data_IF_517386354426
#
_entry.id   IF_517386354426
#
_cell.length_a   1.000
_cell.length_b   1.000
_cell.length_c   1.000
_cell.angle_alpha   90.00
_cell.angle_beta   90.00
_cell.angle_gamma   90.00
#
_symmetry.space_group_name_H-M   'P 1'
#
loop_
_entity.id
_entity.type
_entity.pdbx_description
1 polymer ?
2 non-polymer ?
3 non-polymer ?
4 water ?
#
# COMPACT_ATOMS: atom_id res chain seq x y z
N UNK A 1 17.55 4.74 13.97
CA UNK A 1 16.38 4.76 14.89
C UNK A 1 15.24 3.93 14.33
N UNK A 2 14.03 4.40 14.57
CA UNK A 2 12.85 3.65 14.22
C UNK A 2 12.77 3.37 12.72
N UNK A 3 13.09 4.38 11.89
CA UNK A 3 12.99 4.22 10.43
C UNK A 3 13.87 3.07 9.97
N UNK A 4 15.10 3.03 10.47
CA UNK A 4 16.08 2.02 10.06
C UNK A 4 15.62 0.63 10.51
N UNK A 5 15.07 0.55 11.74
CA UNK A 5 14.60 -0.74 12.26
C UNK A 5 13.41 -1.19 11.43
N UNK A 6 12.45 -0.30 11.23
CA UNK A 6 11.27 -0.66 10.38
C UNK A 6 11.68 -1.10 8.97
N UNK A 7 12.60 -0.36 8.32
CA UNK A 7 13.05 -0.67 6.97
C UNK A 7 13.77 -2.02 6.95
N UNK A 8 14.68 -2.24 7.90
CA UNK A 8 15.46 -3.47 7.87
C UNK A 8 14.55 -4.68 8.23
N UNK A 9 13.58 -4.50 9.12
CA UNK A 9 12.69 -5.60 9.50
C UNK A 9 11.77 -5.90 8.32
N UNK A 10 11.28 -4.86 7.68
CA UNK A 10 10.42 -5.04 6.50
C UNK A 10 11.16 -5.77 5.38
N UNK A 11 12.37 -5.33 5.07
CA UNK A 11 13.18 -6.02 4.08
C UNK A 11 13.47 -7.48 4.46
N UNK A 12 13.59 -7.76 5.76
CA UNK A 12 13.75 -9.12 6.22
C UNK A 12 12.63 -9.98 5.75
N UNK A 13 11.41 -9.45 5.83
CA UNK A 13 10.24 -10.19 5.37
C UNK A 13 10.26 -10.38 3.83
N UNK A 14 10.63 -9.34 3.10
CA UNK A 14 10.80 -9.45 1.64
C UNK A 14 11.75 -10.54 1.26
N UNK A 15 12.89 -10.62 1.94
CA UNK A 15 13.85 -11.66 1.65
C UNK A 15 13.29 -13.07 1.90
N UNK A 16 12.55 -13.26 2.98
CA UNK A 16 12.05 -14.58 3.30
C UNK A 16 10.94 -15.00 2.31
N UNK A 17 10.23 -14.04 1.72
CA UNK A 17 9.32 -14.35 0.59
C UNK A 17 9.96 -15.04 -0.60
N UNK A 18 11.25 -14.76 -0.84
CA UNK A 18 12.03 -15.48 -1.87
C UNK A 18 12.00 -17.00 -1.70
N UNK A 19 11.89 -17.47 -0.47
CA UNK A 19 11.77 -18.89 -0.16
C UNK A 19 10.44 -19.46 -0.63
N UNK A 20 9.52 -18.58 -0.99
CA UNK A 20 8.20 -19.01 -1.42
C UNK A 20 7.89 -18.55 -2.83
N UNK A 21 8.94 -18.38 -3.64
CA UNK A 21 8.77 -17.98 -5.03
C UNK A 21 7.82 -18.91 -5.78
N UNK A 22 7.91 -20.21 -5.49
CA UNK A 22 7.08 -21.22 -6.15
C UNK A 22 5.60 -21.05 -5.86
N UNK A 23 5.25 -20.81 -4.60
CA UNK A 23 3.86 -20.60 -4.23
C UNK A 23 3.32 -19.33 -4.83
N UNK A 24 4.17 -18.31 -4.92
CA UNK A 24 3.79 -17.07 -5.55
C UNK A 24 3.65 -17.26 -7.05
N UNK A 25 4.52 -18.05 -7.66
CA UNK A 25 4.36 -18.31 -9.09
C UNK A 25 3.10 -19.12 -9.34
N UNK A 26 2.69 -19.98 -8.40
CA UNK A 26 1.42 -20.67 -8.55
C UNK A 26 0.23 -19.70 -8.61
N UNK A 27 0.31 -18.65 -7.81
CA UNK A 27 -0.67 -17.57 -7.86
C UNK A 27 -0.70 -16.90 -9.25
N UNK A 28 0.45 -16.49 -9.72
CA UNK A 28 0.57 -15.87 -11.04
C UNK A 28 0.03 -16.79 -12.18
N UNK A 29 0.43 -18.05 -12.16
CA UNK A 29 -0.03 -19.00 -13.16
C UNK A 29 -1.53 -19.18 -13.19
N UNK A 30 -2.12 -19.28 -12.01
CA UNK A 30 -3.58 -19.43 -11.87
C UNK A 30 -4.29 -18.25 -12.52
N UNK A 31 -3.80 -17.04 -12.22
CA UNK A 31 -4.39 -15.80 -12.76
C UNK A 31 -4.19 -15.68 -14.26
N UNK A 32 -3.00 -16.02 -14.74
CA UNK A 32 -2.68 -15.98 -16.14
C UNK A 32 -3.61 -16.87 -17.00
N UNK A 33 -4.17 -17.91 -16.41
CA UNK A 33 -5.11 -18.78 -17.13
C UNK A 33 -6.29 -18.01 -17.67
N UNK A 34 -6.77 -17.04 -16.89
CA UNK A 34 -7.86 -16.16 -17.32
C UNK A 34 -7.48 -15.40 -18.58
N UNK A 35 -6.24 -14.92 -18.63
CA UNK A 35 -5.78 -14.08 -19.70
C UNK A 35 -5.45 -14.83 -21.02
N UNK A 36 -5.19 -16.14 -20.96
CA UNK A 36 -4.96 -16.91 -22.19
C UNK A 36 -6.25 -17.00 -23.02
N UNK A 37 -7.39 -16.93 -22.36
CA UNK A 37 -8.67 -16.96 -23.04
C UNK A 37 -9.30 -15.59 -23.09
N UNK A 38 -10.58 -15.52 -22.76
CA UNK A 38 -11.29 -14.24 -22.69
C UNK A 38 -11.83 -14.05 -21.26
N UNK A 39 -11.23 -14.75 -20.28
CA UNK A 39 -11.54 -14.48 -18.89
C UNK A 39 -10.91 -13.16 -18.41
N UNK A 40 -11.31 -12.73 -17.22
CA UNK A 40 -10.71 -11.60 -16.54
C UNK A 40 -10.17 -12.02 -15.19
N UNK A 41 -9.16 -11.29 -14.70
CA UNK A 41 -8.68 -11.38 -13.32
C UNK A 41 -9.34 -10.28 -12.53
N UNK A 42 -9.96 -10.68 -11.43
CA UNK A 42 -10.61 -9.74 -10.51
C UNK A 42 -9.90 -9.73 -9.16
N UNK A 43 -9.57 -8.55 -8.69
CA UNK A 43 -9.06 -8.39 -7.33
C UNK A 43 -10.20 -8.18 -6.34
N UNK A 44 -10.24 -9.03 -5.33
CA UNK A 44 -11.24 -8.98 -4.26
C UNK A 44 -10.49 -8.80 -2.94
N UNK A 45 -10.48 -7.58 -2.45
CA UNK A 45 -9.60 -7.17 -1.33
C UNK A 45 -10.48 -6.80 -0.11
N UNK A 46 -9.95 -7.10 1.08
CA UNK A 46 -10.69 -7.01 2.32
C UNK A 46 -9.97 -6.14 3.32
N UNK A 47 -10.75 -5.30 4.00
CA UNK A 47 -10.25 -4.50 5.11
C UNK A 47 -9.29 -3.49 4.59
N UNK A 48 -8.13 -3.39 5.24
CA UNK A 48 -7.08 -2.49 4.86
C UNK A 48 -6.64 -2.67 3.38
N UNK A 49 -6.72 -3.92 2.88
CA UNK A 49 -6.32 -4.23 1.52
C UNK A 49 -7.22 -3.69 0.43
N UNK A 50 -8.36 -3.11 0.81
CA UNK A 50 -9.08 -2.27 -0.12
C UNK A 50 -8.22 -1.13 -0.66
N UNK A 51 -7.13 -0.79 0.04
CA UNK A 51 -6.19 0.23 -0.45
C UNK A 51 -5.44 -0.20 -1.71
N UNK A 52 -5.51 -1.48 -2.04
CA UNK A 52 -4.88 -1.98 -3.27
C UNK A 52 -5.63 -1.56 -4.52
N UNK A 53 -6.93 -1.27 -4.39
CA UNK A 53 -7.74 -1.06 -5.59
C UNK A 53 -7.23 0.07 -6.51
N UNK A 54 -6.82 1.22 -5.96
CA UNK A 54 -6.23 2.28 -6.80
C UNK A 54 -4.97 1.89 -7.58
N UNK A 55 -4.30 0.81 -7.20
CA UNK A 55 -3.18 0.30 -8.02
C UNK A 55 -3.62 -0.20 -9.41
N UNK A 56 -4.88 -0.64 -9.52
CA UNK A 56 -5.40 -1.20 -10.76
C UNK A 56 -5.96 -0.15 -11.65
N UNK A 57 -6.47 0.94 -11.07
CA UNK A 57 -7.11 2.01 -11.85
C UNK A 57 -6.18 3.19 -12.11
N UNK A 58 -5.28 3.46 -11.17
CA UNK A 58 -4.42 4.64 -11.17
C UNK A 58 -2.94 4.34 -11.06
N UNK A 59 -2.59 3.08 -10.93
CA UNK A 59 -1.23 2.69 -10.63
C UNK A 59 -0.35 2.53 -11.86
N UNK A 60 0.98 2.51 -11.67
CA UNK A 60 1.93 2.48 -12.80
C UNK A 60 1.97 1.13 -13.55
N UNK A 61 1.53 0.06 -12.90
CA UNK A 61 1.56 -1.29 -13.47
C UNK A 61 0.17 -1.88 -13.77
N UNK A 62 -0.81 -0.97 -13.93
CA UNK A 62 -2.15 -1.37 -14.21
C UNK A 62 -2.20 -2.06 -15.56
N UNK A 63 -3.19 -2.92 -15.74
CA UNK A 63 -3.33 -3.58 -17.01
C UNK A 63 -4.78 -3.97 -17.28
N UNK A 64 -5.10 -3.98 -18.58
CA UNK A 64 -6.41 -4.31 -19.03
C UNK A 64 -6.67 -5.76 -18.58
N UNK A 65 -7.90 -5.99 -18.19
CA UNK A 65 -8.37 -7.35 -17.83
C UNK A 65 -7.93 -7.81 -16.44
N UNK A 66 -7.23 -6.95 -15.70
CA UNK A 66 -7.07 -7.07 -14.25
C UNK A 66 -7.76 -5.88 -13.56
N UNK A 67 -8.85 -6.17 -12.85
CA UNK A 67 -9.78 -5.16 -12.41
C UNK A 67 -10.39 -5.48 -11.04
N UNK A 68 -10.96 -4.47 -10.42
CA UNK A 68 -11.64 -4.59 -9.13
C UNK A 68 -12.87 -5.48 -9.27
N UNK A 69 -13.05 -6.36 -8.29
CA UNK A 69 -14.25 -7.17 -8.18
C UNK A 69 -15.48 -6.25 -8.17
N UNK A 70 -16.54 -6.66 -8.86
CA UNK A 70 -17.79 -5.89 -8.96
C UNK A 70 -18.90 -6.61 -8.20
N UNK A 71 -19.49 -5.91 -7.23
CA UNK A 71 -20.62 -6.45 -6.46
C UNK A 71 -21.72 -6.85 -7.42
N UNK A 72 -22.29 -8.03 -7.16
CA UNK A 72 -23.45 -8.53 -7.91
C UNK A 72 -23.18 -8.93 -9.38
N UNK A 73 -21.91 -9.03 -9.79
CA UNK A 73 -21.60 -9.53 -11.14
C UNK A 73 -21.33 -11.05 -11.08
N UNK A 74 -22.08 -11.82 -11.86
CA UNK A 74 -21.88 -13.27 -11.91
C UNK A 74 -20.56 -13.52 -12.69
N UNK A 75 -19.64 -14.23 -12.06
CA UNK A 75 -18.40 -14.59 -12.73
C UNK A 75 -18.56 -16.00 -13.28
N UNK A 76 -17.56 -16.42 -14.03
CA UNK A 76 -17.65 -17.66 -14.77
C UNK A 76 -16.36 -18.46 -14.60
N UNK A 77 -16.37 -19.69 -15.08
CA UNK A 77 -15.25 -20.60 -14.87
C UNK A 77 -13.95 -20.15 -15.52
N UNK A 78 -14.02 -19.28 -16.53
CA UNK A 78 -12.82 -18.79 -17.21
C UNK A 78 -12.17 -17.60 -16.49
N UNK A 79 -12.86 -17.03 -15.49
CA UNK A 79 -12.38 -15.90 -14.74
C UNK A 79 -11.57 -16.43 -13.56
N UNK A 80 -10.76 -15.57 -12.98
CA UNK A 80 -9.93 -15.90 -11.83
C UNK A 80 -10.01 -14.72 -10.82
N UNK A 81 -10.05 -15.05 -9.54
CA UNK A 81 -10.09 -14.06 -8.45
C UNK A 81 -8.79 -14.10 -7.62
N UNK A 82 -8.24 -12.92 -7.38
CA UNK A 82 -7.10 -12.71 -6.48
C UNK A 82 -7.64 -12.02 -5.25
N UNK A 83 -7.47 -12.67 -4.11
CA UNK A 83 -7.97 -12.15 -2.85
C UNK A 83 -6.80 -11.77 -1.97
N UNK A 84 -6.89 -10.59 -1.37
CA UNK A 84 -6.00 -10.16 -0.30
C UNK A 84 -6.88 -9.89 0.91
N UNK A 85 -6.54 -10.55 2.01
CA UNK A 85 -7.32 -10.46 3.23
C UNK A 85 -6.43 -10.44 4.50
N UNK A 86 -6.82 -9.66 5.54
CA UNK A 86 -6.10 -9.69 6.82
C UNK A 86 -6.19 -11.03 7.56
N UNK A 87 -7.28 -11.76 7.36
CA UNK A 87 -7.52 -13.00 8.06
C UNK A 87 -8.58 -13.73 7.26
N UNK A 88 -8.73 -15.02 7.52
CA UNK A 88 -9.73 -15.82 6.83
C UNK A 88 -10.99 -16.10 7.66
N UNK A 89 -11.19 -15.36 8.74
CA UNK A 89 -12.40 -15.53 9.57
C UNK A 89 -13.56 -14.61 9.15
N UNK A 90 -13.30 -13.66 8.26
CA UNK A 90 -14.29 -12.64 7.92
C UNK A 90 -15.53 -13.21 7.27
N UNK A 91 -16.69 -12.79 7.75
CA UNK A 91 -17.95 -13.25 7.17
C UNK A 91 -18.11 -12.84 5.69
N UNK A 92 -17.63 -11.66 5.31
CA UNK A 92 -17.78 -11.21 3.95
C UNK A 92 -16.94 -12.04 2.98
N UNK A 93 -15.72 -12.37 3.38
CA UNK A 93 -14.86 -13.30 2.65
C UNK A 93 -15.53 -14.64 2.49
N UNK A 94 -16.06 -15.21 3.57
CA UNK A 94 -16.74 -16.52 3.47
C UNK A 94 -17.90 -16.51 2.47
N UNK A 95 -18.71 -15.45 2.49
CA UNK A 95 -19.83 -15.31 1.54
C UNK A 95 -19.32 -15.23 0.10
N UNK A 96 -18.19 -14.56 -0.11
CA UNK A 96 -17.61 -14.45 -1.43
C UNK A 96 -17.08 -15.78 -1.91
N UNK A 97 -16.39 -16.52 -1.04
CA UNK A 97 -15.87 -17.85 -1.40
C UNK A 97 -17.00 -18.82 -1.80
N UNK A 98 -18.12 -18.80 -1.07
CA UNK A 98 -19.34 -19.56 -1.42
C UNK A 98 -19.88 -19.19 -2.82
N UNK A 99 -19.85 -17.90 -3.15
CA UNK A 99 -20.21 -17.45 -4.48
C UNK A 99 -19.26 -17.98 -5.53
N UNK A 100 -17.94 -17.87 -5.31
CA UNK A 100 -16.98 -18.32 -6.32
C UNK A 100 -17.09 -19.82 -6.53
N UNK A 101 -17.25 -20.56 -5.43
CA UNK A 101 -17.43 -22.00 -5.51
C UNK A 101 -18.67 -22.34 -6.37
N UNK A 102 -19.77 -21.64 -6.16
CA UNK A 102 -20.99 -21.88 -6.92
C UNK A 102 -20.78 -21.56 -8.39
N UNK A 103 -20.00 -20.52 -8.69
CA UNK A 103 -19.73 -20.14 -10.08
C UNK A 103 -18.63 -20.96 -10.76
N UNK A 104 -17.96 -21.81 -9.99
CA UNK A 104 -16.78 -22.54 -10.47
C UNK A 104 -15.65 -21.61 -10.91
N UNK A 105 -15.52 -20.50 -10.20
CA UNK A 105 -14.49 -19.53 -10.44
C UNK A 105 -13.32 -19.74 -9.46
N UNK A 106 -12.16 -20.17 -9.98
CA UNK A 106 -11.03 -20.36 -9.05
C UNK A 106 -10.51 -19.07 -8.41
N UNK A 107 -9.93 -19.21 -7.22
CA UNK A 107 -9.42 -18.08 -6.44
C UNK A 107 -8.10 -18.41 -5.77
N UNK A 108 -7.20 -17.43 -5.79
CA UNK A 108 -6.02 -17.38 -4.97
C UNK A 108 -6.32 -16.52 -3.72
N UNK A 109 -6.07 -17.06 -2.54
CA UNK A 109 -6.18 -16.25 -1.33
C UNK A 109 -4.79 -15.95 -0.77
N UNK A 110 -4.49 -14.67 -0.63
CA UNK A 110 -3.30 -14.20 0.07
C UNK A 110 -3.78 -13.63 1.41
N UNK A 111 -3.36 -14.29 2.51
CA UNK A 111 -3.76 -13.88 3.84
C UNK A 111 -2.57 -13.31 4.60
N UNK A 112 -2.82 -12.26 5.36
CA UNK A 112 -1.81 -11.70 6.30
C UNK A 112 -1.52 -12.67 7.44
N UNK A 113 -2.48 -13.55 7.73
CA UNK A 113 -2.31 -14.51 8.81
C UNK A 113 -1.61 -15.77 8.41
N UNK A 114 -1.89 -16.81 9.15
CA UNK A 114 -1.31 -18.13 8.97
C UNK A 114 -2.23 -19.03 8.14
N UNK A 115 -1.75 -20.23 7.87
CA UNK A 115 -2.52 -21.24 7.11
C UNK A 115 -3.72 -21.69 7.95
N UNK A 116 -4.89 -21.79 7.31
CA UNK A 116 -6.12 -22.16 7.96
C UNK A 116 -6.86 -23.08 7.03
N UNK A 117 -7.90 -23.71 7.55
CA UNK A 117 -8.78 -24.54 6.73
C UNK A 117 -9.42 -23.72 5.61
N UNK A 118 -9.85 -22.49 5.90
CA UNK A 118 -10.47 -21.67 4.89
C UNK A 118 -9.44 -21.34 3.77
N UNK A 119 -8.20 -21.03 4.16
CA UNK A 119 -7.16 -20.72 3.21
C UNK A 119 -6.94 -21.88 2.27
N UNK A 120 -6.97 -23.10 2.81
CA UNK A 120 -6.80 -24.31 2.03
C UNK A 120 -7.87 -24.57 0.98
N UNK A 121 -8.97 -23.83 1.00
CA UNK A 121 -9.96 -23.92 -0.08
C UNK A 121 -9.46 -23.31 -1.40
N UNK A 122 -8.48 -22.42 -1.31
CA UNK A 122 -7.84 -21.81 -2.47
C UNK A 122 -6.90 -22.78 -3.18
N UNK A 123 -7.03 -22.81 -4.50
CA UNK A 123 -6.14 -23.56 -5.36
C UNK A 123 -4.70 -22.99 -5.37
N UNK A 124 -4.51 -21.71 -5.03
CA UNK A 124 -3.19 -21.07 -4.96
C UNK A 124 -3.13 -20.14 -3.74
N UNK A 125 -2.97 -20.73 -2.52
CA UNK A 125 -2.97 -19.93 -1.31
C UNK A 125 -1.58 -19.36 -0.99
N UNK A 126 -1.56 -18.30 -0.21
CA UNK A 126 -0.31 -17.82 0.38
C UNK A 126 -0.58 -17.22 1.76
N UNK A 127 0.07 -17.76 2.76
CA UNK A 127 -0.02 -17.28 4.14
C UNK A 127 1.22 -16.41 4.37
N UNK A 128 1.00 -15.11 4.58
CA UNK A 128 2.09 -14.18 4.78
C UNK A 128 2.63 -14.19 6.22
N UNK A 129 1.81 -14.62 7.19
CA UNK A 129 2.23 -14.66 8.62
C UNK A 129 2.86 -13.34 9.06
N UNK A 130 2.15 -12.24 8.83
CA UNK A 130 2.74 -10.90 8.94
C UNK A 130 1.65 -10.05 9.54
N UNK A 131 1.12 -10.47 10.66
CA UNK A 131 -0.03 -9.78 11.23
C UNK A 131 0.23 -9.21 12.61
N UNK A 132 1.52 -9.14 12.95
CA UNK A 132 1.97 -8.50 14.17
C UNK A 132 3.07 -7.48 13.86
N UNK A 133 3.16 -6.46 14.69
CA UNK A 133 4.08 -5.34 14.51
C UNK A 133 5.55 -5.77 14.54
N UNK A 134 6.40 -4.97 13.92
CA UNK A 134 7.82 -5.22 13.86
C UNK A 134 8.67 -4.61 14.97
N UNK A 135 8.08 -3.78 15.83
CA UNK A 135 8.80 -3.10 16.92
C UNK A 135 8.28 -3.57 18.25
N UNK A 136 9.07 -4.42 18.92
CA UNK A 136 8.61 -5.01 20.19
C UNK A 136 8.65 -4.00 21.32
N UNK A 137 7.73 -4.16 22.27
CA UNK A 137 7.66 -3.30 23.43
C UNK A 137 7.83 -4.09 24.70
N UNK A 138 8.14 -3.31 25.72
CA UNK A 138 8.09 -3.67 27.13
C UNK A 138 7.12 -4.82 27.51
N UNK A 139 5.82 -4.61 27.32
CA UNK A 139 4.80 -5.57 27.79
C UNK A 139 4.59 -6.87 26.98
N UNK A 140 5.37 -7.08 25.91
CA UNK A 140 5.10 -8.20 24.99
C UNK A 140 4.26 -7.79 23.77
N UNK A 141 3.88 -6.51 23.72
CA UNK A 141 3.11 -5.98 22.61
C UNK A 141 4.08 -5.57 21.49
N UNK A 142 3.54 -5.50 20.29
CA UNK A 142 4.30 -5.10 19.14
C UNK A 142 3.49 -4.12 18.30
N UNK A 143 4.18 -3.17 17.68
CA UNK A 143 3.56 -2.18 16.81
C UNK A 143 4.45 -1.88 15.60
N UNK A 144 3.94 -1.13 14.64
CA UNK A 144 4.68 -0.89 13.40
C UNK A 144 4.53 -2.07 12.45
N UNK A 145 3.40 -2.12 11.79
CA UNK A 145 3.12 -3.21 10.88
C UNK A 145 2.81 -2.71 9.46
N UNK A 146 3.79 -2.77 8.55
CA UNK A 146 3.61 -2.33 7.16
C UNK A 146 2.91 -3.38 6.31
N UNK A 147 1.71 -3.77 6.78
CA UNK A 147 0.90 -4.80 6.16
C UNK A 147 0.38 -4.37 4.78
N UNK A 148 -0.17 -3.18 4.63
CA UNK A 148 -0.56 -2.76 3.28
C UNK A 148 0.66 -2.66 2.38
N UNK A 149 1.79 -2.18 2.89
CA UNK A 149 3.01 -2.07 2.09
C UNK A 149 3.42 -3.43 1.50
N UNK A 150 3.34 -4.48 2.33
CA UNK A 150 3.65 -5.83 1.87
C UNK A 150 2.69 -6.30 0.75
N UNK A 151 1.40 -6.03 0.94
CA UNK A 151 0.42 -6.45 -0.06
C UNK A 151 0.61 -5.70 -1.36
N UNK A 152 0.87 -4.38 -1.27
CA UNK A 152 1.09 -3.56 -2.44
C UNK A 152 2.35 -4.02 -3.23
N UNK A 153 3.41 -4.33 -2.49
CA UNK A 153 4.62 -4.85 -3.09
C UNK A 153 4.32 -6.13 -3.86
N UNK A 154 3.57 -7.02 -3.23
CA UNK A 154 3.21 -8.30 -3.85
C UNK A 154 2.33 -8.12 -5.07
N UNK A 155 1.33 -7.22 -4.99
CA UNK A 155 0.52 -6.89 -6.17
C UNK A 155 1.35 -6.28 -7.32
N UNK A 156 2.36 -5.47 -7.00
CA UNK A 156 3.24 -4.96 -8.04
C UNK A 156 3.98 -6.13 -8.74
N UNK A 157 4.48 -7.05 -7.94
CA UNK A 157 5.14 -8.22 -8.48
C UNK A 157 4.20 -9.02 -9.39
N UNK A 158 3.02 -9.35 -8.86
CA UNK A 158 2.03 -10.08 -9.64
C UNK A 158 1.66 -9.36 -10.94
N UNK A 159 1.31 -8.07 -10.87
CA UNK A 159 0.99 -7.33 -12.08
C UNK A 159 2.14 -7.35 -13.13
N UNK A 160 3.35 -7.14 -12.66
CA UNK A 160 4.53 -7.08 -13.52
C UNK A 160 4.81 -8.43 -14.15
N UNK A 161 4.67 -9.49 -13.37
CA UNK A 161 4.86 -10.85 -13.87
C UNK A 161 3.78 -11.22 -14.90
N UNK A 162 2.52 -10.88 -14.63
CA UNK A 162 1.45 -11.13 -15.59
C UNK A 162 1.65 -10.39 -16.89
N UNK A 163 2.06 -9.13 -16.81
CA UNK A 163 2.27 -8.31 -18.00
C UNK A 163 3.45 -8.81 -18.82
N UNK A 164 4.48 -9.29 -18.12
CA UNK A 164 5.63 -9.88 -18.77
C UNK A 164 5.23 -11.11 -19.58
N UNK A 165 4.40 -11.97 -19.00
CA UNK A 165 3.90 -13.15 -19.73
C UNK A 165 3.01 -12.78 -20.92
N UNK A 166 2.05 -11.89 -20.70
CA UNK A 166 1.23 -11.32 -21.80
C UNK A 166 1.99 -10.77 -22.98
N UNK A 167 3.02 -9.99 -22.72
CA UNK A 167 3.86 -9.49 -23.81
C UNK A 167 4.54 -10.62 -24.58
N UNK A 168 4.94 -11.66 -23.85
CA UNK A 168 5.56 -12.85 -24.45
C UNK A 168 4.61 -13.59 -25.44
N UNK A 169 3.29 -13.38 -25.29
CA UNK A 169 2.28 -14.00 -26.17
C UNK A 169 2.10 -13.33 -27.54
N UNK B 1 13.61 -15.53 -10.90
CA UNK B 1 13.95 -14.82 -9.63
C UNK B 1 13.56 -13.35 -9.68
N UNK B 2 12.50 -13.01 -10.38
CA UNK B 2 12.13 -11.62 -10.48
C UNK B 2 11.49 -11.11 -9.17
N UNK B 3 11.04 -12.04 -8.32
CA UNK B 3 10.62 -11.61 -6.96
C UNK B 3 11.79 -11.07 -6.19
N UNK B 4 12.89 -11.82 -6.16
CA UNK B 4 14.09 -11.37 -5.46
C UNK B 4 14.65 -10.09 -6.07
N UNK B 5 14.63 -9.96 -7.38
CA UNK B 5 15.16 -8.73 -8.00
C UNK B 5 14.32 -7.52 -7.59
N UNK B 6 13.00 -7.63 -7.67
CA UNK B 6 12.16 -6.51 -7.29
C UNK B 6 12.32 -6.16 -5.79
N UNK B 7 12.42 -7.20 -4.96
CA UNK B 7 12.61 -7.02 -3.53
C UNK B 7 13.90 -6.25 -3.28
N UNK B 8 14.99 -6.65 -3.95
CA UNK B 8 16.29 -6.00 -3.68
C UNK B 8 16.33 -4.59 -4.25
N UNK B 9 15.68 -4.37 -5.39
CA UNK B 9 15.57 -3.00 -5.95
C UNK B 9 14.80 -2.10 -4.97
N UNK B 10 13.69 -2.63 -4.45
CA UNK B 10 12.84 -1.86 -3.52
C UNK B 10 13.62 -1.53 -2.24
N UNK B 11 14.34 -2.53 -1.73
CA UNK B 11 15.13 -2.33 -0.55
C UNK B 11 16.22 -1.28 -0.75
N UNK B 12 16.78 -1.19 -1.96
CA UNK B 12 17.77 -0.16 -2.26
C UNK B 12 17.21 1.22 -1.97
N UNK B 13 15.94 1.43 -2.34
CA UNK B 13 15.26 2.69 -2.03
C UNK B 13 15.01 2.85 -0.53
N UNK B 14 14.53 1.80 0.14
CA UNK B 14 14.38 1.83 1.61
C UNK B 14 15.68 2.26 2.31
N UNK B 15 16.81 1.72 1.87
CA UNK B 15 18.12 2.07 2.43
C UNK B 15 18.52 3.54 2.22
N UNK B 16 18.25 4.08 1.03
CA UNK B 16 18.52 5.51 0.80
C UNK B 16 17.54 6.42 1.58
N UNK B 17 16.31 6.00 1.81
CA UNK B 17 15.40 6.76 2.66
C UNK B 17 15.92 6.88 4.08
N UNK B 18 16.57 5.83 4.58
CA UNK B 18 16.90 5.78 6.00
C UNK B 18 17.97 6.80 6.28
N UNK B 19 18.72 7.17 5.25
CA UNK B 19 19.64 8.30 5.33
C UNK B 19 18.96 9.66 5.26
N UNK B 20 17.64 9.70 5.04
CA UNK B 20 16.91 10.96 5.09
C UNK B 20 16.04 11.01 6.34
N UNK B 21 16.52 10.36 7.40
CA UNK B 21 15.77 10.24 8.65
C UNK B 21 15.39 11.65 9.16
N UNK B 22 16.29 12.62 9.00
CA UNK B 22 16.06 13.98 9.47
C UNK B 22 14.87 14.64 8.77
N UNK B 23 14.80 14.54 7.43
CA UNK B 23 13.64 15.11 6.70
C UNK B 23 12.32 14.45 7.09
N UNK B 24 12.36 13.15 7.32
CA UNK B 24 11.17 12.45 7.76
C UNK B 24 10.77 12.84 9.18
N UNK B 25 11.75 13.03 10.07
CA UNK B 25 11.46 13.60 11.39
C UNK B 25 10.79 14.98 11.27
N UNK B 26 11.23 15.80 10.31
CA UNK B 26 10.57 17.12 10.09
C UNK B 26 9.07 16.93 9.75
N UNK B 27 8.75 15.92 8.95
CA UNK B 27 7.36 15.58 8.67
C UNK B 27 6.62 15.24 9.95
N UNK B 28 7.16 14.28 10.69
CA UNK B 28 6.51 13.77 11.87
C UNK B 28 6.31 14.89 12.92
N UNK B 29 7.33 15.72 13.12
CA UNK B 29 7.23 16.79 14.10
C UNK B 29 6.17 17.82 13.74
N UNK B 30 6.06 18.15 12.44
CA UNK B 30 5.04 19.07 11.98
C UNK B 30 3.65 18.55 12.27
N UNK B 31 3.45 17.25 11.98
CA UNK B 31 2.17 16.61 12.23
C UNK B 31 1.87 16.52 13.72
N UNK B 32 2.88 16.19 14.51
CA UNK B 32 2.72 16.03 15.94
C UNK B 32 2.25 17.32 16.61
N UNK B 33 2.57 18.45 16.01
CA UNK B 33 2.14 19.73 16.55
C UNK B 33 0.61 19.79 16.65
N UNK B 34 -0.12 19.23 15.68
CA UNK B 34 -1.59 19.15 15.77
C UNK B 34 -2.02 18.43 17.02
N UNK B 35 -1.31 17.36 17.36
CA UNK B 35 -1.68 16.48 18.47
C UNK B 35 -1.42 17.05 19.86
N UNK B 36 -0.58 18.07 19.98
CA UNK B 36 -0.42 18.75 21.25
C UNK B 36 -1.70 19.48 21.67
N UNK B 37 -2.42 20.07 20.72
CA UNK B 37 -3.62 20.84 21.01
C UNK B 37 -4.91 20.13 20.67
N UNK B 38 -5.89 20.90 20.18
CA UNK B 38 -7.21 20.35 19.85
C UNK B 38 -7.35 20.10 18.36
N UNK B 39 -6.26 20.31 17.62
CA UNK B 39 -6.27 20.09 16.17
C UNK B 39 -6.18 18.62 15.77
N UNK B 40 -6.33 18.38 14.49
CA UNK B 40 -6.17 17.03 13.97
C UNK B 40 -5.18 16.98 12.83
N UNK B 41 -4.71 15.76 12.55
CA UNK B 41 -3.94 15.47 11.36
C UNK B 41 -4.86 14.83 10.30
N UNK B 42 -4.84 15.40 9.09
CA UNK B 42 -5.61 14.89 7.96
C UNK B 42 -4.71 14.40 6.86
N UNK B 43 -5.02 13.21 6.36
CA UNK B 43 -4.39 12.66 5.16
C UNK B 43 -5.12 13.10 3.91
N UNK B 44 -4.41 13.78 3.02
CA UNK B 44 -4.98 14.21 1.75
C UNK B 44 -4.13 13.54 0.68
N UNK B 45 -4.66 12.48 0.07
CA UNK B 45 -3.89 11.61 -0.81
C UNK B 45 -4.41 11.70 -2.22
N UNK B 46 -3.49 11.65 -3.20
CA UNK B 46 -3.84 11.83 -4.57
C UNK B 46 -3.51 10.62 -5.45
N UNK B 47 -4.37 10.39 -6.45
CA UNK B 47 -4.16 9.35 -7.44
C UNK B 47 -4.09 8.01 -6.77
N UNK B 48 -3.09 7.21 -7.13
CA UNK B 48 -2.87 5.90 -6.56
C UNK B 48 -2.80 5.92 -5.03
N UNK B 49 -2.33 7.04 -4.46
CA UNK B 49 -2.19 7.18 -3.00
C UNK B 49 -3.49 7.28 -2.24
N UNK B 50 -4.61 7.44 -2.95
CA UNK B 50 -5.90 7.18 -2.28
C UNK B 50 -5.94 5.76 -1.65
N UNK B 51 -5.08 4.85 -2.12
CA UNK B 51 -4.95 3.53 -1.52
C UNK B 51 -4.49 3.55 -0.07
N UNK B 52 -3.99 4.69 0.41
CA UNK B 52 -3.55 4.84 1.77
C UNK B 52 -4.69 5.00 2.74
N UNK B 53 -5.85 5.50 2.27
CA UNK B 53 -6.95 5.81 3.19
C UNK B 53 -7.38 4.64 4.10
N UNK B 54 -7.53 3.42 3.54
CA UNK B 54 -7.90 2.28 4.41
C UNK B 54 -6.93 1.93 5.55
N UNK B 55 -5.71 2.43 5.49
CA UNK B 55 -4.73 2.29 6.59
C UNK B 55 -5.14 3.03 7.83
N UNK B 56 -5.80 4.18 7.65
CA UNK B 56 -6.25 5.00 8.77
C UNK B 56 -7.49 4.48 9.42
N UNK B 57 -8.33 3.81 8.65
CA UNK B 57 -9.61 3.37 9.14
C UNK B 57 -9.56 1.92 9.58
N UNK B 58 -8.77 1.09 8.89
CA UNK B 58 -8.76 -0.35 9.09
C UNK B 58 -7.37 -0.95 9.36
N UNK B 59 -6.33 -0.14 9.34
CA UNK B 59 -4.99 -0.65 9.47
C UNK B 59 -4.54 -0.87 10.91
N UNK B 60 -3.42 -1.59 11.09
CA UNK B 60 -2.92 -1.97 12.40
C UNK B 60 -2.35 -0.80 13.20
N UNK B 61 -1.96 0.30 12.55
CA UNK B 61 -1.39 1.45 13.26
C UNK B 61 -2.26 2.71 13.21
N UNK B 62 -3.53 2.49 13.00
CA UNK B 62 -4.49 3.59 13.02
C UNK B 62 -4.47 4.30 14.37
N UNK B 63 -4.83 5.56 14.33
CA UNK B 63 -4.93 6.33 15.57
C UNK B 63 -5.99 7.41 15.47
N UNK B 64 -6.67 7.69 16.58
CA UNK B 64 -7.95 8.43 16.54
C UNK B 64 -7.94 9.74 15.72
N UNK B 65 -6.96 10.59 15.99
CA UNK B 65 -6.96 11.97 15.49
C UNK B 65 -6.10 12.17 14.22
N UNK B 66 -5.82 11.06 13.52
CA UNK B 66 -5.24 11.07 12.17
C UNK B 66 -6.31 10.43 11.29
N UNK B 67 -6.87 11.22 10.39
CA UNK B 67 -8.04 10.84 9.65
C UNK B 67 -7.97 11.35 8.19
N UNK B 68 -8.83 10.80 7.35
CA UNK B 68 -8.92 11.19 5.93
C UNK B 68 -9.46 12.61 5.85
N UNK B 69 -8.86 13.43 5.00
CA UNK B 69 -9.36 14.77 4.68
C UNK B 69 -10.85 14.72 4.27
N UNK B 70 -11.61 15.69 4.73
CA UNK B 70 -13.05 15.78 4.50
C UNK B 70 -13.32 16.90 3.52
N UNK B 71 -14.14 16.58 2.51
CA UNK B 71 -14.61 17.53 1.50
C UNK B 71 -15.40 18.62 2.20
N UNK B 72 -15.12 19.85 1.82
CA UNK B 72 -15.87 21.02 2.29
C UNK B 72 -15.52 21.46 3.70
N UNK B 73 -14.72 20.68 4.44
CA UNK B 73 -14.46 21.03 5.84
C UNK B 73 -13.36 22.07 5.95
N UNK B 74 -13.69 23.17 6.61
CA UNK B 74 -12.74 24.26 6.80
C UNK B 74 -11.82 23.89 7.95
N UNK B 75 -10.53 23.95 7.68
CA UNK B 75 -9.52 23.59 8.66
C UNK B 75 -8.97 24.87 9.26
N UNK B 76 -8.24 24.71 10.35
CA UNK B 76 -7.68 25.84 11.05
C UNK B 76 -6.15 25.73 11.21
N UNK B 77 -5.54 26.76 11.80
CA UNK B 77 -4.08 26.83 11.85
C UNK B 77 -3.50 25.75 12.77
N UNK B 78 -4.30 25.22 13.69
CA UNK B 78 -3.84 24.18 14.61
C UNK B 78 -3.93 22.77 14.02
N UNK B 79 -4.61 22.64 12.88
CA UNK B 79 -4.63 21.37 12.14
C UNK B 79 -3.38 21.24 11.28
N UNK B 80 -3.11 20.00 10.85
CA UNK B 80 -1.99 19.65 9.97
C UNK B 80 -2.49 18.74 8.85
N UNK B 81 -2.00 18.98 7.64
CA UNK B 81 -2.31 18.10 6.49
C UNK B 81 -1.04 17.34 6.05
N UNK B 82 -1.20 16.02 5.92
CA UNK B 82 -0.21 15.16 5.28
C UNK B 82 -0.69 14.78 3.89
N UNK B 83 0.10 15.16 2.88
CA UNK B 83 -0.17 14.90 1.48
C UNK B 83 0.81 13.87 0.90
N UNK B 84 0.24 12.89 0.20
CA UNK B 84 1.02 12.00 -0.68
C UNK B 84 0.48 12.20 -2.09
N UNK B 85 1.37 12.48 -3.04
CA UNK B 85 0.93 12.77 -4.41
C UNK B 85 1.92 12.18 -5.42
N UNK B 86 1.42 11.68 -6.56
CA UNK B 86 2.38 11.19 -7.57
C UNK B 86 3.29 12.29 -8.15
N UNK B 87 2.79 13.51 -8.23
CA UNK B 87 3.52 14.65 -8.76
C UNK B 87 2.90 15.91 -8.17
N UNK B 88 3.57 17.05 -8.33
CA UNK B 88 3.07 18.32 -7.80
C UNK B 88 2.42 19.22 -8.86
N UNK B 89 2.04 18.64 -10.00
CA UNK B 89 1.47 19.41 -11.11
C UNK B 89 -0.06 19.34 -11.16
N UNK B 90 -0.64 18.40 -10.41
CA UNK B 90 -2.07 18.16 -10.44
C UNK B 90 -2.87 19.38 -10.05
N UNK B 91 -3.89 19.71 -10.83
CA UNK B 91 -4.72 20.87 -10.53
C UNK B 91 -5.50 20.71 -9.24
N UNK B 92 -5.89 19.48 -8.87
CA UNK B 92 -6.61 19.29 -7.62
C UNK B 92 -5.73 19.56 -6.41
N UNK B 93 -4.47 19.13 -6.50
CA UNK B 93 -3.44 19.39 -5.48
C UNK B 93 -3.26 20.90 -5.27
N UNK B 94 -3.00 21.62 -6.36
CA UNK B 94 -2.82 23.07 -6.29
C UNK B 94 -4.05 23.78 -5.69
N UNK B 95 -5.23 23.35 -6.11
CA UNK B 95 -6.45 23.90 -5.54
C UNK B 95 -6.53 23.63 -4.03
N UNK B 96 -6.10 22.44 -3.59
CA UNK B 96 -6.08 22.14 -2.13
C UNK B 96 -5.06 22.99 -1.35
N UNK B 97 -3.85 23.15 -1.89
CA UNK B 97 -2.83 23.98 -1.26
C UNK B 97 -3.30 25.42 -1.14
N UNK B 98 -4.01 25.93 -2.15
CA UNK B 98 -4.60 27.27 -2.08
C UNK B 98 -5.57 27.40 -0.89
N UNK B 99 -6.34 26.35 -0.63
CA UNK B 99 -7.29 26.33 0.49
C UNK B 99 -6.55 26.33 1.82
N UNK B 100 -5.59 25.43 1.93
CA UNK B 100 -4.81 25.32 3.17
C UNK B 100 -4.09 26.63 3.43
N UNK B 101 -3.55 27.25 2.38
CA UNK B 101 -2.89 28.55 2.51
C UNK B 101 -3.88 29.61 3.01
N UNK B 102 -5.07 29.64 2.42
CA UNK B 102 -6.12 30.57 2.85
C UNK B 102 -6.47 30.34 4.34
N UNK B 103 -6.56 29.07 4.75
CA UNK B 103 -6.89 28.70 6.15
C UNK B 103 -5.70 28.77 7.15
N UNK B 104 -4.50 28.98 6.63
CA UNK B 104 -3.28 28.99 7.42
C UNK B 104 -2.95 27.63 8.07
N UNK B 105 -3.34 26.56 7.39
CA UNK B 105 -3.07 25.20 7.84
C UNK B 105 -1.74 24.69 7.24
N UNK B 106 -0.73 24.38 8.09
CA UNK B 106 0.48 23.78 7.51
C UNK B 106 0.25 22.39 6.90
N UNK B 107 1.06 22.09 5.88
CA UNK B 107 1.01 20.81 5.18
C UNK B 107 2.42 20.27 4.93
N UNK B 108 2.54 18.95 5.05
CA UNK B 108 3.70 18.21 4.57
C UNK B 108 3.34 17.56 3.23
N UNK B 109 4.13 17.81 2.18
CA UNK B 109 3.93 17.14 0.88
C UNK B 109 4.99 16.07 0.67
N UNK B 110 4.56 14.82 0.53
CA UNK B 110 5.43 13.73 0.05
C UNK B 110 5.06 13.47 -1.40
N UNK B 111 6.01 13.70 -2.30
CA UNK B 111 5.81 13.51 -3.72
C UNK B 111 6.67 12.33 -4.18
N UNK B 112 6.10 11.52 -5.08
CA UNK B 112 6.87 10.45 -5.78
C UNK B 112 7.94 10.99 -6.72
N UNK B 113 7.79 12.25 -7.12
CA UNK B 113 8.68 12.86 -8.04
C UNK B 113 9.82 13.60 -7.36
N UNK B 114 10.37 14.57 -8.06
CA UNK B 114 11.52 15.32 -7.59
C UNK B 114 11.08 16.62 -6.92
N UNK B 115 12.05 17.34 -6.33
CA UNK B 115 11.85 18.68 -5.79
C UNK B 115 11.37 19.67 -6.86
N UNK B 116 10.29 20.38 -6.55
CA UNK B 116 9.74 21.38 -7.41
C UNK B 116 9.41 22.63 -6.61
N UNK B 117 9.14 23.72 -7.32
CA UNK B 117 8.71 24.94 -6.66
C UNK B 117 7.49 24.71 -5.77
N UNK B 118 6.50 24.00 -6.31
CA UNK B 118 5.26 23.67 -5.57
C UNK B 118 5.55 22.89 -4.28
N UNK B 119 6.45 21.91 -4.37
CA UNK B 119 6.87 21.14 -3.19
C UNK B 119 7.47 22.01 -2.10
N UNK B 120 8.28 22.98 -2.50
CA UNK B 120 8.91 23.89 -1.55
C UNK B 120 7.90 24.85 -0.89
N UNK B 121 6.65 24.83 -1.32
CA UNK B 121 5.61 25.51 -0.55
C UNK B 121 5.34 24.80 0.80
N UNK B 122 5.68 23.53 0.90
CA UNK B 122 5.50 22.79 2.15
C UNK B 122 6.61 23.11 3.17
N UNK B 123 6.22 23.33 4.42
CA UNK B 123 7.20 23.47 5.51
C UNK B 123 7.96 22.16 5.77
N UNK B 124 7.42 21.00 5.40
CA UNK B 124 8.12 19.72 5.58
C UNK B 124 7.90 18.82 4.38
N UNK B 125 8.65 19.07 3.29
CA UNK B 125 8.52 18.31 2.08
C UNK B 125 9.44 17.09 2.08
N UNK B 126 9.07 16.12 1.25
CA UNK B 126 9.90 14.98 0.95
C UNK B 126 9.71 14.55 -0.53
N UNK B 127 10.80 14.58 -1.28
CA UNK B 127 10.80 14.13 -2.68
C UNK B 127 11.32 12.71 -2.71
N UNK B 128 10.49 11.78 -3.15
CA UNK B 128 10.87 10.37 -3.17
C UNK B 128 11.67 9.97 -4.39
N UNK B 129 11.56 10.74 -5.48
CA UNK B 129 12.27 10.43 -6.73
C UNK B 129 12.14 8.93 -7.04
N UNK B 130 10.90 8.48 -7.14
CA UNK B 130 10.57 7.07 -7.23
C UNK B 130 9.38 6.92 -8.13
N UNK B 131 9.48 7.47 -9.33
CA UNK B 131 8.31 7.53 -10.19
C UNK B 131 8.51 6.79 -11.51
N UNK B 132 9.53 5.94 -11.56
CA UNK B 132 9.81 5.10 -12.73
C UNK B 132 10.02 3.67 -12.26
N UNK B 133 9.67 2.71 -13.11
CA UNK B 133 9.81 1.31 -12.73
C UNK B 133 11.22 0.87 -12.35
N UNK B 134 11.30 -0.23 -11.61
CA UNK B 134 12.58 -0.80 -11.14
C UNK B 134 13.20 -1.89 -12.04
N UNK B 135 12.45 -2.37 -13.04
CA UNK B 135 12.83 -3.50 -13.88
C UNK B 135 12.91 -3.00 -15.32
N UNK B 136 14.15 -2.72 -15.81
CA UNK B 136 14.29 -2.24 -17.20
C UNK B 136 13.87 -3.26 -18.23
N UNK B 137 13.27 -2.78 -19.31
CA UNK B 137 12.87 -3.62 -20.44
C UNK B 137 13.75 -3.31 -21.66
N UNK B 138 13.71 -4.21 -22.63
CA UNK B 138 14.47 -4.06 -23.86
C UNK B 138 14.17 -2.69 -24.50
N UNK B 139 12.91 -2.26 -24.41
CA UNK B 139 12.43 -0.94 -24.90
C UNK B 139 13.27 0.26 -24.45
N UNK B 140 13.97 0.15 -23.33
CA UNK B 140 14.40 1.33 -22.57
C UNK B 140 13.31 1.75 -21.57
N UNK B 141 12.19 1.03 -21.61
CA UNK B 141 11.09 1.36 -20.74
C UNK B 141 11.33 0.63 -19.44
N UNK B 142 10.60 1.02 -18.42
CA UNK B 142 10.79 0.45 -17.12
C UNK B 142 9.46 0.08 -16.54
N UNK B 143 9.41 -1.08 -15.89
CA UNK B 143 8.18 -1.62 -15.27
C UNK B 143 8.44 -2.00 -13.83
N UNK B 144 7.37 -2.30 -13.08
CA UNK B 144 7.53 -2.80 -11.71
C UNK B 144 7.87 -1.63 -10.78
N UNK B 145 6.85 -0.82 -10.49
CA UNK B 145 7.01 0.33 -9.65
C UNK B 145 6.15 0.19 -8.41
N UNK B 146 6.76 -0.21 -7.29
CA UNK B 146 6.00 -0.35 -6.03
C UNK B 146 5.81 0.96 -5.30
N UNK B 147 5.20 1.90 -5.98
CA UNK B 147 4.96 3.23 -5.50
C UNK B 147 4.00 3.24 -4.29
N UNK B 148 2.85 2.55 -4.39
CA UNK B 148 1.97 2.49 -3.24
C UNK B 148 2.64 1.81 -2.06
N UNK B 149 3.36 0.71 -2.29
CA UNK B 149 4.13 0.03 -1.24
C UNK B 149 5.06 0.99 -0.48
N UNK B 150 5.75 1.85 -1.20
CA UNK B 150 6.64 2.82 -0.55
C UNK B 150 5.88 3.83 0.28
N UNK B 151 4.82 4.37 -0.30
CA UNK B 151 3.91 5.27 0.39
C UNK B 151 3.34 4.65 1.65
N UNK B 152 2.90 3.38 1.55
CA UNK B 152 2.28 2.67 2.68
C UNK B 152 3.34 2.41 3.75
N UNK B 153 4.55 2.04 3.33
CA UNK B 153 5.65 1.84 4.31
C UNK B 153 5.89 3.15 5.09
N UNK B 154 5.97 4.25 4.36
CA UNK B 154 6.20 5.57 4.95
C UNK B 154 5.04 6.01 5.87
N UNK B 155 3.80 5.70 5.50
CA UNK B 155 2.68 6.02 6.39
C UNK B 155 2.68 5.18 7.68
N UNK B 156 3.05 3.92 7.57
CA UNK B 156 3.28 3.09 8.73
C UNK B 156 4.34 3.71 9.68
N UNK B 157 5.48 4.11 9.12
CA UNK B 157 6.52 4.73 9.91
C UNK B 157 5.97 5.96 10.62
N UNK B 158 5.30 6.84 9.87
CA UNK B 158 4.76 8.10 10.42
C UNK B 158 3.73 7.86 11.50
N UNK B 159 2.74 6.98 11.25
CA UNK B 159 1.76 6.59 12.24
C UNK B 159 2.41 6.01 13.52
N UNK B 160 3.37 5.12 13.35
CA UNK B 160 4.00 4.45 14.48
C UNK B 160 4.81 5.46 15.31
N UNK B 161 5.55 6.32 14.61
CA UNK B 161 6.26 7.37 15.32
C UNK B 161 5.36 8.39 16.03
N UNK B 162 4.26 8.81 15.41
CA UNK B 162 3.35 9.71 16.06
C UNK B 162 2.75 9.06 17.32
N UNK B 163 2.44 7.75 17.25
CA UNK B 163 1.88 7.07 18.40
C UNK B 163 2.89 6.94 19.54
N UNK B 164 4.13 6.57 19.21
CA UNK B 164 5.18 6.50 20.26
C UNK B 164 5.37 7.85 20.95
N UNK B 165 5.33 8.93 20.17
CA UNK B 165 5.48 10.30 20.67
C UNK B 165 4.30 10.69 21.58
N UNK B 166 3.08 10.45 21.11
CA UNK B 166 1.83 10.61 21.87
C UNK B 166 1.78 9.84 23.21
N UNK B 167 2.34 8.62 23.23
CA UNK B 167 2.44 7.82 24.45
C UNK B 167 3.41 8.40 25.45
N UNK B 168 4.58 8.82 24.96
CA UNK B 168 5.55 9.56 25.78
C UNK B 168 4.90 10.71 26.54
N UNK B 169 3.92 11.37 25.90
CA UNK B 169 3.11 12.36 26.60
C UNK B 169 2.06 11.58 27.43
X LIG C 1 -19.24 -20.50 -16.93
X LIG D 1 -11.79 -23.80 -6.97
X LIG D 1 -10.95 -24.23 -5.91
X LIG D 1 -13.05 -23.09 -6.42
X LIG D 1 -13.81 -23.89 -5.53
X LIG D 1 -13.92 -22.63 -7.59
X LIG D 1 -14.56 -23.73 -8.26
X LIG E 1 -7.82 29.53 13.14
X LIG F 1 9.47 23.41 -10.57
#
# INVERSE_FOLDING_TARGET
GMLKILATQFNGKLQTLTKQEDELFDVVRLLAQALVGQGKVYLDAYGEFEGLYPMLSDGPDQMKRVTKIKDHKTLHAVDRVLIFTPDTERSDLLASLARYDAWHTPYSIITLGDVTETLERSIAPLALKFDKGLLPAEDGSRHGLPSLALGAFLLTHILTQLQEMTEEWE
GMLKILATQFNGKLQTLTKQEDELFDVVRLLAQALVGQGKVYLDAYGEFEGLYPMLSDGPDQMKRVTKIKDHKTLHAVDRVLIFTPDTERSDLLASLARYDAWHTPYSIITLGDVTETLERSIAPLALKFDKGLLPAEDGSRHGLPSLALGAFLLTHILTQLQEMTEEWE
CL CL
GOL C1 O1 C2 O2 C3 O3
CL CL
CL CL
#
